data_IF_980435258385
#
_entry.id   IF_980435258385
#
_cell.length_a   1.000
_cell.length_b   1.000
_cell.length_c   1.000
_cell.angle_alpha   90.00
_cell.angle_beta   90.00
_cell.angle_gamma   90.00
#
_symmetry.space_group_name_H-M   'P 1'
#
loop_
_entity.id
_entity.type
_entity.pdbx_description
1 polymer ?
#
# COMPACT_ATOMS: atom_id res chain seq x y z
N UNK A 1 -1.95 -10.47 11.18
CA UNK A 1 -1.69 -10.44 10.04
C UNK A 1 -2.02 -11.81 8.97
N UNK A 2 -1.53 -12.84 9.77
CA UNK A 2 -2.34 -14.57 9.24
C UNK A 2 -3.42 -14.95 9.27
N UNK A 3 -4.41 -14.52 10.20
CA UNK A 3 -5.57 -14.07 10.01
C UNK A 3 -6.77 -13.61 8.39
N UNK A 4 -6.22 -12.56 8.36
CA UNK A 4 -6.44 -11.05 7.15
C UNK A 4 -6.11 -11.85 5.91
N UNK A 5 -5.10 -12.98 6.09
CA UNK A 5 -3.91 -13.22 4.91
C UNK A 5 -4.74 -14.46 4.52
N UNK A 6 -5.72 -15.18 5.28
CA UNK A 6 -6.22 -16.33 5.34
C UNK A 6 -5.60 -17.35 5.12
N UNK A 7 -4.48 -17.05 6.06
CA UNK A 7 -3.04 -18.58 6.59
C UNK A 7 -1.98 -18.96 5.13
N UNK A 8 -2.58 -18.34 4.42
CA UNK A 8 -1.75 -18.09 3.31
C UNK A 8 -0.26 -17.24 3.00
N UNK A 9 -0.36 -16.53 4.51
CA UNK A 9 0.72 -15.87 4.60
C UNK A 9 2.63 -17.02 4.75
N UNK A 10 3.45 -16.26 3.88
CA UNK A 10 4.76 -17.05 4.31
C UNK A 10 4.94 -16.22 6.30
N UNK A 11 4.73 -17.55 7.12
CA UNK A 11 5.47 -17.05 8.27
C UNK A 11 6.38 -16.47 8.89
N UNK A 12 7.82 -16.68 8.13
CA UNK A 12 9.02 -15.94 8.04
C UNK A 12 9.02 -14.89 7.66
N UNK A 13 8.44 -14.25 6.45
CA UNK A 13 8.07 -12.81 6.19
C UNK A 13 7.63 -11.95 6.81
N UNK A 14 5.92 -12.63 7.62
CA UNK A 14 5.78 -11.89 8.89
C UNK A 14 6.36 -11.97 10.01
N UNK A 15 7.01 -12.58 10.62
CA UNK A 15 7.97 -12.81 11.49
C UNK A 15 9.03 -11.96 11.49
N UNK A 16 9.22 -11.63 10.52
CA UNK A 16 10.41 -10.39 10.15
C UNK A 16 10.01 -9.18 10.23
N UNK A 17 8.87 -8.88 9.32
CA UNK A 17 8.22 -7.82 9.17
C UNK A 17 7.81 -7.16 10.70
N UNK A 18 6.96 -7.87 11.98
CA UNK A 18 6.53 -7.98 12.90
C UNK A 18 7.81 -7.40 13.80
N UNK A 19 8.76 -8.58 13.59
CA UNK A 19 9.42 -7.65 14.31
C UNK A 19 11.33 -6.77 14.42
N UNK A 20 10.68 -6.42 12.62
CA UNK A 20 11.42 -5.32 12.23
C UNK A 20 10.87 -3.47 12.39
N UNK A 21 9.93 -4.06 13.05
CA UNK A 21 8.90 -2.40 12.66
C UNK A 21 8.85 -1.33 13.91
N UNK A 22 9.42 -1.80 14.85
CA UNK A 22 10.03 -0.67 16.13
C UNK A 22 11.20 -0.07 15.07
N UNK A 23 12.36 -0.91 14.69
CA UNK A 23 13.02 -0.38 14.09
C UNK A 23 12.85 0.71 13.23
N UNK A 24 12.07 0.21 12.18
CA UNK A 24 11.33 0.87 10.79
C UNK A 24 10.82 2.14 11.32
N UNK A 25 10.13 2.19 12.08
CA UNK A 25 9.53 3.24 12.93
C UNK A 25 9.96 4.34 13.43
N UNK A 26 11.63 4.35 14.19
CA UNK A 26 12.40 4.90 14.51
C UNK A 26 13.38 5.52 13.81
N UNK A 27 13.49 4.97 12.68
CA UNK A 27 14.42 5.69 11.24
C UNK A 27 13.37 6.46 11.15
N UNK A 28 11.63 5.67 10.61
CA UNK A 28 10.92 7.17 9.69
C UNK A 28 11.29 8.49 10.53
N UNK A 29 10.91 8.53 12.07
CA UNK A 29 10.79 9.53 12.92
C UNK A 29 12.08 10.43 13.01
N UNK A 30 13.42 9.58 12.93
CA UNK A 30 14.84 9.94 12.38
C UNK A 30 14.67 10.81 11.14
N UNK A 31 13.74 10.27 10.13
CA UNK A 31 14.33 11.02 8.61
C UNK A 31 12.87 12.22 8.47
N UNK A 32 12.61 12.65 9.54
CA UNK A 32 11.70 13.67 9.77
C UNK A 32 10.13 13.41 9.66
N UNK A 33 9.16 12.10 9.45
CA UNK A 33 8.38 11.39 9.37
C UNK A 33 7.37 11.99 10.62
N UNK A 34 6.14 13.08 10.64
CA UNK A 34 5.45 13.41 11.89
C UNK A 34 4.35 12.36 12.01
N UNK A 35 4.48 11.72 12.82
CA UNK A 35 3.11 11.00 13.21
C UNK A 35 2.10 11.78 14.23
N UNK A 36 1.00 11.46 14.24
CA UNK A 36 0.25 11.94 15.31
C UNK A 36 0.60 11.98 16.67
N UNK A 37 0.63 13.07 17.26
CA UNK A 37 1.08 12.38 18.89
C UNK A 37 0.45 13.59 19.48
N UNK A 38 0.36 13.00 21.24
CA UNK A 38 -0.15 13.97 22.35
C UNK A 38 0.83 14.27 23.24
N UNK A 39 2.00 15.17 23.25
CA UNK A 39 2.93 15.73 23.52
C UNK A 39 3.90 14.96 22.77
N UNK A 40 4.59 14.18 23.78
CA UNK A 40 5.74 12.92 23.60
C UNK A 40 5.24 11.34 23.12
N UNK A 41 3.94 11.63 23.65
CA UNK A 41 3.03 10.15 23.46
C UNK A 41 2.14 10.10 21.56
N UNK A 42 3.11 9.15 20.91
CA UNK A 42 2.73 8.72 19.94
C UNK A 42 1.11 7.88 20.08
N UNK A 43 0.27 8.52 19.03
CA UNK A 43 -1.30 8.33 18.85
C UNK A 43 -1.16 7.32 17.75
N UNK A 44 -1.73 6.35 18.23
CA UNK A 44 -2.59 5.22 17.50
C UNK A 44 -4.41 4.91 16.99
N UNK A 45 -4.56 4.68 15.81
CA UNK A 45 -5.66 4.77 15.42
C UNK A 45 -5.97 2.99 15.14
N UNK A 46 -7.15 2.81 14.91
CA UNK A 46 -7.59 1.11 14.53
C UNK A 46 -8.21 1.47 13.19
N UNK A 47 -7.86 0.48 12.23
CA UNK A 47 -8.65 0.05 11.10
C UNK A 47 -9.34 -0.95 11.15
N UNK A 48 -10.52 -1.48 10.28
CA UNK A 48 -10.62 -2.32 9.73
C UNK A 48 -10.29 -4.30 10.10
N UNK A 49 -10.67 -4.92 10.87
CA UNK A 49 -9.68 -6.57 10.71
C UNK A 49 -8.81 -5.85 11.94
N UNK A 50 -8.41 -4.89 12.46
CA UNK A 50 -7.50 -5.11 13.82
C UNK A 50 -8.52 -5.48 14.84
N UNK A 51 -7.46 -6.17 15.43
CA UNK A 51 -8.28 -6.17 17.13
C UNK A 51 -7.92 -5.18 18.13
N UNK A 52 -6.99 -4.16 17.82
CA UNK A 52 -6.82 -3.27 18.38
C UNK A 52 -6.28 -1.81 18.06
N UNK A 53 -6.40 -0.64 18.53
CA UNK A 53 -5.32 0.24 18.05
C UNK A 53 -3.95 0.15 17.72
N UNK A 54 -3.31 0.09 16.98
CA UNK A 54 -1.83 0.22 16.56
C UNK A 54 -1.21 0.16 15.73
N UNK A 55 -2.12 1.65 14.74
CA UNK A 55 -1.06 1.87 13.37
C UNK A 55 -1.32 3.36 14.08
N UNK A 56 0.11 3.78 13.66
CA UNK A 56 0.48 5.20 13.80
C UNK A 56 0.13 6.08 12.26
N UNK A 57 -0.10 6.92 12.37
CA UNK A 57 -1.09 8.16 11.05
C UNK A 57 -0.47 8.77 11.30
N UNK A 58 -0.58 10.05 9.76
CA UNK A 58 -0.63 11.37 9.74
C UNK A 58 -1.77 11.64 9.23
N UNK A 59 -3.08 12.46 10.12
CA UNK A 59 -3.81 12.72 9.22
C UNK A 59 -4.71 11.40 8.64
N UNK A 60 -4.91 11.45 7.35
CA UNK A 60 -5.59 10.51 6.62
C UNK A 60 -4.54 10.82 5.04
N UNK A 61 -3.35 11.01 5.58
CA UNK A 61 -2.31 11.47 4.73
C UNK A 61 -0.35 10.77 4.89
N UNK A 62 -0.72 9.71 5.39
CA UNK A 62 -0.13 9.08 6.29
C UNK A 62 1.47 8.36 5.02
N UNK A 63 0.66 7.49 4.05
CA UNK A 63 1.56 7.85 2.48
C UNK A 63 2.07 8.74 1.95
N UNK A 64 1.46 9.82 2.18
CA UNK A 64 1.84 10.87 1.37
C UNK A 64 3.15 11.77 2.34
N UNK A 65 2.76 11.68 3.65
CA UNK A 65 4.04 11.96 4.46
C UNK A 65 5.14 11.10 4.55
N UNK A 66 5.30 9.80 4.76
CA UNK A 66 6.40 8.82 4.71
C UNK A 66 6.70 9.11 3.24
N UNK A 67 6.25 9.45 2.10
CA UNK A 67 7.15 9.27 1.14
C UNK A 67 7.51 10.83 0.72
N UNK A 68 7.12 11.58 0.89
CA UNK A 68 7.73 13.32 0.78
C UNK A 68 9.05 12.99 1.70
N UNK A 69 9.39 12.76 3.12
CA UNK A 69 9.91 12.89 3.98
C UNK A 69 11.25 12.16 3.42
N UNK A 70 10.99 10.50 2.99
CA UNK A 70 12.05 10.05 2.25
C UNK A 70 12.85 10.54 1.38
N UNK A 71 11.74 10.93 0.13
CA UNK A 71 12.63 11.44 -0.87
C UNK A 71 13.05 12.86 -0.10
N UNK A 72 12.62 13.80 0.37
CA UNK A 72 13.40 14.84 1.07
C UNK A 72 14.75 14.18 1.50
N UNK A 73 14.92 13.20 2.54
CA UNK A 73 16.09 12.88 2.77
C UNK A 73 17.30 12.42 1.00
N UNK A 74 16.45 11.62 0.70
CA UNK A 74 17.57 11.03 -0.32
C UNK A 74 17.97 12.52 -1.73
N UNK A 75 17.04 13.01 -1.97
CA UNK A 75 17.46 14.25 -2.68
C UNK A 75 18.60 15.12 -1.95
N UNK A 76 19.11 15.17 -0.84
CA UNK A 76 20.03 15.07 -0.04
C UNK A 76 21.55 15.02 -0.43
N UNK A 77 21.71 13.18 -1.13
CA UNK A 77 22.44 12.28 -1.04
C UNK A 77 23.47 12.67 -2.43
N UNK A 78 24.37 13.30 -2.29
CA UNK A 78 25.63 13.38 -3.21
C UNK A 78 25.80 12.53 -4.31
N UNK A 79 25.45 11.17 -3.93
CA UNK A 79 25.61 10.10 -4.59
C UNK A 79 24.47 9.14 -5.04
N UNK A 80 23.32 10.32 -5.34
CA UNK A 80 21.97 9.60 -5.88
C UNK A 80 21.50 10.42 -6.96
N UNK A 81 21.62 9.96 -8.22
CA UNK A 81 20.56 10.49 -9.06
C UNK A 81 19.52 10.13 -9.57
N UNK A 82 18.62 11.03 -9.68
CA UNK A 82 17.28 10.78 -10.29
C UNK A 82 16.59 11.04 -11.38
N UNK A 83 16.44 10.06 -12.27
CA UNK A 83 16.05 10.76 -13.58
C UNK A 83 14.12 10.43 -13.68
N UNK A 84 13.82 11.38 -13.42
CA UNK A 84 12.26 11.68 -13.81
C UNK A 84 11.85 11.86 -15.44
N UNK A 85 10.52 11.51 -15.15
CA UNK A 85 9.91 10.86 -16.79
C UNK A 85 10.78 9.79 -17.34
N UNK A 86 11.50 8.68 -16.74
CA UNK A 86 12.12 7.97 -17.40
C UNK A 86 11.57 6.71 -17.43
N UNK A 87 11.21 5.52 -18.06
CA UNK A 87 10.96 4.49 -18.23
C UNK A 87 11.80 3.62 -18.03
N UNK A 88 11.30 2.81 -17.14
CA UNK A 88 12.15 0.88 -17.54
C UNK A 88 11.25 0.33 -18.28
N UNK A 89 12.26 0.04 -19.81
CA UNK A 89 11.62 -1.11 -20.62
C UNK A 89 12.11 -2.36 -20.71
N UNK A 90 13.22 -2.65 -20.14
CA UNK A 90 13.82 -3.85 -20.08
C UNK A 90 15.02 -4.03 -18.77
N UNK A 91 15.26 -4.93 -18.72
CA UNK A 91 16.68 -5.88 -18.20
C UNK A 91 17.81 -5.59 -19.07
N UNK A 92 19.08 -5.47 -18.59
CA UNK A 92 20.39 -5.82 -19.60
C UNK A 92 20.39 -7.07 -18.36
N UNK A 93 20.59 -7.89 -19.08
CA UNK A 93 21.15 -9.68 -19.53
C UNK A 93 22.19 -9.86 -19.61
N UNK A 94 23.27 -10.49 -18.77
CA UNK A 94 24.59 -10.57 -19.17
C UNK A 94 25.11 -12.36 -18.24
N UNK A 95 25.38 -13.50 -18.73
CA UNK A 95 25.60 -14.37 -18.45
C UNK A 95 24.66 -14.78 -17.66
N UNK A 96 23.86 -14.78 -17.67
CA UNK A 96 22.31 -15.52 -16.96
C UNK A 96 22.18 -14.49 -15.53
N UNK A 97 22.52 -13.21 -15.26
CA UNK A 97 22.44 -12.40 -14.27
C UNK A 97 21.68 -11.19 -14.62
N UNK A 98 21.13 -10.26 -13.88
CA UNK A 98 20.69 -8.83 -14.26
C UNK A 98 22.20 -8.28 -14.08
N UNK A 99 22.03 -7.43 -15.12
CA UNK A 99 23.79 -6.16 -15.40
C UNK A 99 23.28 -4.67 -15.22
N UNK A 100 21.86 -4.55 -15.43
CA UNK A 100 21.09 -3.32 -15.67
C UNK A 100 20.00 -2.90 -16.34
N UNK A 101 19.78 -1.78 -16.68
CA UNK A 101 18.24 -1.47 -17.26
C UNK A 101 18.23 -0.91 -18.86
N UNK A 102 17.29 -1.15 -19.44
CA UNK A 102 17.41 0.07 -20.33
C UNK A 102 16.28 0.50 -20.26
N UNK A 103 16.70 2.01 -20.83
CA UNK A 103 15.11 3.09 -19.77
C UNK A 103 15.08 3.75 -21.10
N UNK A 104 13.84 4.21 -21.15
CA UNK A 104 13.63 5.27 -22.33
C UNK A 104 13.08 7.09 -21.63
N UNK A 105 13.56 7.44 -22.05
CA UNK A 105 13.76 9.12 -21.70
C UNK A 105 12.23 9.45 -22.18
N UNK A 106 11.49 10.16 -21.95
CA UNK A 106 10.43 11.45 -21.68
C UNK A 106 10.43 11.60 -24.02
N UNK A 107 11.82 12.34 -24.26
CA UNK A 107 12.47 12.40 -25.46
C UNK A 107 12.45 11.08 -26.11
N UNK A 108 11.76 10.09 -25.77
CA UNK A 108 12.27 8.94 -26.65
C UNK A 108 13.92 8.37 -26.77
N UNK A 109 14.66 8.98 -26.08
CA UNK A 109 16.18 8.92 -25.74
C UNK A 109 16.13 7.64 -25.20
N UNK A 110 17.55 5.99 -25.66
CA UNK A 110 17.08 5.40 -24.87
C UNK A 110 18.36 5.35 -24.31
N UNK A 111 18.30 4.46 -22.98
CA UNK A 111 19.52 4.54 -22.16
C UNK A 111 20.15 3.01 -21.82
N UNK A 112 20.78 2.43 -21.84
CA UNK A 112 21.90 2.06 -20.78
C UNK A 112 22.24 1.83 -19.53
N UNK A 113 21.85 1.62 -18.84
CA UNK A 113 22.13 1.72 -17.54
C UNK A 113 22.56 0.38 -17.05
N UNK A 114 24.08 0.21 -16.44
CA UNK A 114 24.63 -0.66 -15.87
C UNK A 114 24.73 -0.58 -14.93
N UNK A 115 24.38 -1.72 -14.06
CA UNK A 115 24.91 -1.47 -12.64
C UNK A 115 25.18 -2.86 -11.91
N UNK A 116 25.75 -3.05 -11.06
CA UNK A 116 26.02 -4.33 -10.36
C UNK A 116 24.78 -5.02 -9.85
N UNK A 117 23.97 -4.57 -8.92
CA UNK A 117 22.55 -5.04 -8.24
C UNK A 117 21.75 -4.10 -8.85
N UNK A 118 20.35 -4.18 -9.46
CA UNK A 118 19.23 -3.61 -9.93
C UNK A 118 18.24 -3.85 -8.69
N UNK A 119 17.08 -3.04 -8.18
CA UNK A 119 16.18 -3.20 -7.72
C UNK A 119 14.86 -2.82 -8.17
N UNK A 120 14.15 -3.78 -8.38
CA UNK A 120 12.50 -3.47 -8.70
C UNK A 120 11.98 -3.02 -7.47
N UNK A 121 11.36 -1.57 -7.81
CA UNK A 121 10.28 -0.63 -7.00
C UNK A 121 9.26 -0.45 -7.52
N UNK A 122 8.78 -0.88 -8.52
CA UNK A 122 7.84 -0.33 -9.53
C UNK A 122 6.54 -0.29 -9.51
N UNK A 123 5.73 -0.70 -8.04
CA UNK A 123 4.97 -0.98 -7.25
C UNK A 123 3.67 -1.69 -8.44
N UNK A 124 2.30 -1.79 -8.05
CA UNK A 124 2.05 -3.03 -8.72
C UNK A 124 0.60 -2.74 -10.19
N UNK A 125 -0.21 -2.67 -9.97
CA UNK A 125 -0.87 -3.11 -11.73
C UNK A 125 -2.64 -2.57 -11.29
N UNK A 126 -2.24 -1.47 -10.80
CA UNK A 126 -3.73 -0.97 -10.59
C UNK A 126 -4.18 -0.23 -11.70
N UNK A 127 -3.14 0.30 -12.41
CA UNK A 127 -3.29 1.42 -13.94
C UNK A 127 -4.19 0.43 -14.57
N UNK A 128 -4.27 -1.41 -14.92
CA UNK A 128 -5.25 -1.86 -15.87
C UNK A 128 -6.62 -2.24 -15.51
N UNK A 129 -6.57 -1.22 -13.92
CA UNK A 129 -8.20 -1.83 -13.65
C UNK A 129 -8.91 -0.27 -14.23
N UNK A 130 -9.85 -0.63 -14.39
CA UNK A 130 -11.02 0.81 -14.54
C UNK A 130 -11.24 1.61 -13.44
N UNK A 131 -11.55 0.91 -12.28
CA UNK A 131 -11.81 1.47 -10.83
C UNK A 131 -10.15 1.04 -10.00
N UNK A 132 -9.79 2.13 -9.56
CA UNK A 132 -7.89 2.11 -8.84
C UNK A 132 -7.88 3.01 -8.14
N UNK A 133 -7.60 3.00 -7.13
CA UNK A 133 -6.84 3.55 -6.20
C UNK A 133 -5.07 4.15 -6.54
N UNK A 134 -4.95 3.34 -7.72
CA UNK A 134 -3.62 3.35 -7.93
C UNK A 134 -3.37 4.43 -9.26
N UNK A 135 -1.97 5.34 -9.64
CA UNK A 135 -1.98 5.91 -10.70
C UNK A 135 -1.87 5.37 -11.99
N UNK A 136 -2.60 5.60 -12.76
CA UNK A 136 -2.86 5.05 -14.64
C UNK A 136 -1.47 4.33 -14.91
N UNK A 137 -0.21 5.05 -14.48
CA UNK A 137 0.95 4.37 -15.10
C UNK A 137 2.00 3.23 -14.44
N UNK A 138 0.79 2.45 -13.34
CA UNK A 138 1.06 1.52 -12.48
C UNK A 138 0.76 0.47 -13.21
N UNK A 139 0.98 -0.74 -14.03
CA UNK A 139 0.68 -1.20 -15.28
C UNK A 139 1.12 -2.53 -14.92
N UNK A 140 2.51 -2.60 -14.36
CA UNK A 140 2.81 -4.14 -13.73
C UNK A 140 4.58 -4.14 -15.18
N UNK A 141 4.72 -3.45 -15.55
CA UNK A 141 5.71 -3.41 -16.16
C UNK A 141 6.68 -4.07 -15.64
N UNK A 142 7.73 -4.24 -14.75
CA UNK A 142 7.84 -5.05 -14.04
C UNK A 142 7.71 -6.83 -14.11
N UNK A 143 6.47 -6.59 -14.27
CA UNK A 143 6.09 -8.53 -14.04
C UNK A 143 6.50 -8.92 -15.93
N UNK A 144 6.01 -8.10 -16.89
CA UNK A 144 5.79 -8.22 -17.95
C UNK A 144 7.62 -8.21 -18.46
N UNK A 145 8.81 -7.89 -17.75
CA UNK A 145 9.99 -7.76 -18.16
C UNK A 145 10.41 -9.15 -17.13
N UNK A 146 9.92 -9.53 -15.77
CA UNK A 146 10.03 -10.52 -15.59
C UNK A 146 9.44 -11.54 -16.04
N UNK A 147 8.58 -11.49 -16.44
CA UNK A 147 8.21 -12.66 -17.48
C UNK A 147 8.99 -13.15 -19.05
N UNK A 148 9.05 -12.24 -19.41
CA UNK A 148 10.13 -11.83 -20.50
C UNK A 148 11.19 -13.00 -20.27
N UNK A 149 11.69 -12.40 -19.26
CA UNK A 149 13.34 -13.28 -18.75
C UNK A 149 13.12 -14.49 -18.06
N UNK A 150 12.23 -15.16 -17.73
CA UNK A 150 11.93 -16.03 -16.91
C UNK A 150 12.05 -16.46 -15.15
N UNK A 151 12.21 -14.96 -14.76
CA UNK A 151 12.09 -14.11 -13.40
C UNK A 151 10.83 -15.09 -13.41
N UNK A 152 10.95 -15.79 -11.38
CA UNK A 152 9.84 -16.44 -11.07
C UNK A 152 8.55 -15.09 -10.44
N UNK A 153 7.79 -15.59 -10.99
CA UNK A 153 6.28 -15.11 -10.74
C UNK A 153 5.41 -15.65 -9.73
N UNK A 154 4.66 -15.12 -8.88
CA UNK A 154 4.19 -15.87 -7.72
C UNK A 154 2.56 -14.67 -7.17
N UNK A 155 1.70 -15.83 -7.66
CA UNK A 155 0.00 -15.26 -6.69
C UNK A 155 -0.15 -13.50 -7.57
N UNK A 156 -0.19 -14.14 -9.23
CA UNK A 156 -0.89 -12.90 -10.13
C UNK A 156 -1.97 -12.91 -9.90
N UNK A 157 -2.99 -13.78 -9.55
CA UNK A 157 -4.40 -13.56 -8.84
C UNK A 157 -4.90 -13.09 -7.65
N UNK A 158 -3.91 -12.46 -6.60
CA UNK A 158 -3.65 -12.51 -5.42
C UNK A 158 -4.21 -10.38 -5.72
N UNK A 159 -5.39 -10.30 -5.86
CA UNK A 159 -5.58 -8.39 -5.97
C UNK A 159 -7.06 -8.26 -4.64
N UNK A 160 -6.08 -7.22 -4.21
CA UNK A 160 -7.03 -6.73 -3.35
C UNK A 160 -7.77 -5.52 -3.55
N UNK A 161 -9.43 -5.71 -3.91
CA UNK A 161 -10.45 -4.97 -3.62
C UNK A 161 -10.53 -3.86 -2.34
N UNK A 162 -10.40 -2.69 -2.66
CA UNK A 162 -10.85 -1.49 -1.28
C UNK A 162 -12.73 -1.66 -1.83
N UNK A 163 -13.22 -1.52 -0.38
CA UNK A 163 -14.71 -1.90 -0.56
C UNK A 163 -15.06 -0.17 -1.00
N UNK A 164 -14.36 0.91 -0.15
CA UNK A 164 -14.87 1.87 -0.05
C UNK A 164 -13.91 2.75 -1.12
N UNK A 165 -14.74 3.80 -2.25
CA UNK A 165 -13.56 4.53 -2.68
C UNK A 165 -14.73 5.58 -3.31
N UNK A 166 -14.59 6.93 -3.27
CA UNK A 166 -15.53 7.70 -3.83
C UNK A 166 -15.89 7.49 -5.34
N UNK A 167 -17.11 7.55 -5.57
CA UNK A 167 -17.50 7.19 -7.03
C UNK A 167 -18.08 8.67 -7.90
N UNK A 168 -16.97 8.04 -8.83
CA UNK A 168 -16.96 9.33 -9.80
C UNK A 168 -17.51 8.96 -10.98
N UNK A 169 -18.20 9.40 -11.84
CA UNK A 169 -18.43 9.47 -13.37
C UNK A 169 -17.45 9.79 -14.43
N UNK A 170 -16.23 10.47 -13.75
CA UNK A 170 -15.10 10.86 -14.53
C UNK A 170 -14.23 9.65 -15.08
N UNK A 171 -13.18 9.61 -15.42
CA UNK A 171 -12.44 8.55 -15.73
C UNK A 171 -11.01 9.33 -15.04
N UNK A 172 -10.26 8.04 -14.30
CA UNK A 172 -8.92 8.12 -13.57
C UNK A 172 -9.08 7.33 -12.54
N UNK A 173 -7.90 8.14 -11.43
CA UNK A 173 -7.91 7.31 -10.15
C UNK A 173 -9.30 7.84 -9.20
N UNK A 174 -9.43 6.61 -8.91
CA UNK A 174 -10.16 7.23 -7.75
C UNK A 174 -9.76 7.44 -6.18
N UNK A 175 -10.42 8.30 -5.69
CA UNK A 175 -10.39 8.64 -4.12
C UNK A 175 -10.82 7.65 -2.72
N UNK A 176 -9.42 7.49 -2.49
CA UNK A 176 -9.71 6.22 -1.24
C UNK A 176 -10.39 6.89 -0.07
N UNK A 177 -11.85 6.06 0.57
CA UNK A 177 -12.31 6.84 1.28
C UNK A 177 -11.58 5.68 2.61
N UNK A 178 -10.44 5.89 3.60
CA UNK A 178 -9.99 4.97 4.20
C UNK A 178 -10.83 4.49 5.06
N UNK A 179 -10.10 3.00 5.20
CA UNK A 179 -10.91 2.18 6.00
C UNK A 179 -11.10 2.49 7.50
N UNK A 180 -10.11 3.65 8.13
CA UNK A 180 -10.91 4.52 9.49
C UNK A 180 -11.90 4.84 9.72
N UNK A 181 -12.41 5.75 8.28
CA UNK A 181 -13.60 6.32 8.44
C UNK A 181 -14.83 5.09 8.90
N UNK A 182 -14.81 3.89 8.37
CA UNK A 182 -15.60 2.94 8.92
C UNK A 182 -15.25 2.47 10.24
N UNK A 183 -13.82 2.37 10.89
CA UNK A 183 -13.47 1.96 12.45
C UNK A 183 -13.66 3.22 13.10
N UNK A 184 -14.06 4.28 12.52
CA UNK A 184 -14.93 5.50 13.68
C UNK A 184 -16.44 5.30 13.22
N UNK A 185 -17.09 4.68 12.76
CA UNK A 185 -18.43 4.38 12.76
C UNK A 185 -19.41 5.11 11.12
N UNK A 186 -18.66 4.80 10.39
CA UNK A 186 -19.39 5.16 9.09
C UNK A 186 -20.07 3.76 8.48
N UNK A 187 -21.18 4.06 7.87
CA UNK A 187 -21.98 2.52 8.26
C UNK A 187 -22.62 3.00 6.35
N UNK A 188 -22.62 1.85 6.00
CA UNK A 188 -22.89 1.75 4.33
C UNK A 188 -24.66 1.14 4.37
N UNK A 189 -24.88 1.94 3.80
CA UNK A 189 -26.20 2.02 3.02
C UNK A 189 -26.74 1.73 1.36
N UNK A 190 -27.92 0.82 1.58
CA UNK A 190 -28.18 0.61 -0.45
C UNK A 190 -29.33 1.94 -0.26
N UNK A 191 -29.45 2.13 -1.69
CA UNK A 191 -30.52 2.66 -2.09
C UNK A 191 -31.72 2.73 -1.70
N UNK A 192 -32.27 1.93 -0.65
CA UNK A 192 -33.17 2.37 0.08
C UNK A 192 -32.99 3.10 1.65
N UNK A 193 -31.90 2.82 1.73
CA UNK A 193 -31.18 3.29 3.21
C UNK A 193 -31.59 2.42 4.40
N UNK A 194 -31.37 1.27 4.00
CA UNK A 194 -31.11 0.15 4.41
C UNK A 194 -29.53 -0.54 4.70
N UNK A 195 -28.97 -0.72 5.94
CA UNK A 195 -27.61 -1.02 6.33
C UNK A 195 -27.84 -2.36 5.98
N UNK A 196 -26.78 -3.11 4.54
CA UNK A 196 -26.45 -4.31 4.36
C UNK A 196 -26.00 -5.20 5.04
N UNK A 197 -24.73 -4.17 5.55
CA UNK A 197 -23.47 -5.11 5.75
C UNK A 197 -22.86 -4.71 7.28
N UNK A 198 -21.99 -5.40 8.05
CA UNK A 198 -20.88 -4.89 9.29
C UNK A 198 -20.03 -4.60 8.25
N UNK A 199 -19.54 -2.88 8.53
CA UNK A 199 -18.55 -2.28 7.73
C UNK A 199 -17.19 -2.77 8.32
N UNK A 200 -16.86 -3.20 9.64
CA UNK A 200 -15.90 -3.86 10.10
C UNK A 200 -15.06 -5.09 10.04
N UNK A 201 -16.04 -5.95 9.15
CA UNK A 201 -15.44 -6.83 8.57
C UNK A 201 -14.28 -6.97 7.79
N UNK A 202 -13.78 -7.84 6.93
CA UNK A 202 -12.75 -8.01 6.20
C UNK A 202 -13.17 -7.34 4.62
N UNK A 203 -11.98 -7.11 4.33
CA UNK A 203 -11.54 -6.22 3.13
C UNK A 203 -12.65 -6.74 1.89
N UNK A 204 -12.25 -7.81 1.62
CA UNK A 204 -13.00 -8.83 0.71
C UNK A 204 -14.16 -9.42 0.80
N UNK A 205 -14.80 -9.45 2.29
CA UNK A 205 -16.25 -9.58 2.45
C UNK A 205 -17.11 -8.27 2.54
N UNK A 206 -16.62 -7.44 2.72
CA UNK A 206 -17.22 -6.06 2.66
C UNK A 206 -17.15 -5.97 0.73
N UNK A 207 -16.31 -5.89 0.48
CA UNK A 207 -16.47 -5.52 -1.06
C UNK A 207 -17.72 -6.88 -1.94
N UNK A 208 -17.35 -7.81 -1.60
CA UNK A 208 -18.63 -8.67 -1.71
C UNK A 208 -19.49 -8.20 -1.44
N UNK A 209 -19.97 -8.26 -0.40
CA UNK A 209 -21.44 -7.29 0.13
C UNK A 209 -22.04 -5.99 -0.83
N UNK A 210 -21.27 -4.86 -0.77
CA UNK A 210 -21.36 -4.17 -2.16
C UNK A 210 -21.32 -4.72 -3.03
N UNK A 211 -20.88 -5.60 -3.68
CA UNK A 211 -21.01 -5.77 -5.14
C UNK A 211 -22.16 -6.23 -5.10
N UNK A 212 -23.37 -7.24 -4.54
CA UNK A 212 -23.90 -8.19 -4.46
C UNK A 212 -25.04 -7.21 -4.18
N UNK A 213 -24.93 -5.92 -3.33
CA UNK A 213 -25.79 -4.99 -3.36
C UNK A 213 -26.34 -4.15 -4.77
N UNK A 214 -24.67 -3.90 -4.96
CA UNK A 214 -25.24 -2.78 -6.29
C UNK A 214 -26.02 -3.91 -7.71
N UNK A 215 -25.23 -5.31 -7.50
CA UNK A 215 -26.16 -5.70 -8.68
C UNK A 215 -27.58 -6.19 -8.02
N UNK A 216 -28.35 -6.29 -6.70
CA UNK A 216 -29.82 -6.54 -6.81
C UNK A 216 -30.18 -4.91 -6.77
N UNK A 217 -29.54 -3.85 -6.32
CA UNK A 217 -30.13 -2.92 -6.69
C UNK A 217 -30.61 -1.81 -7.81
N UNK A 218 -29.48 -2.46 -8.96
CA UNK A 218 -29.08 -2.24 -10.43
C UNK A 218 -28.71 -0.56 -10.56
N UNK A 219 -27.56 -0.63 -9.59
CA UNK A 219 -26.71 0.92 -9.33
C UNK A 219 -25.43 0.46 -9.66
N UNK A 220 -24.79 1.50 -9.17
CA UNK A 220 -23.13 1.83 -9.78
C UNK A 220 -22.48 2.13 -8.51
N UNK A 221 -23.15 2.22 -7.48
CA UNK A 221 -22.40 2.85 -5.63
C UNK A 221 -23.58 2.60 -4.82
N UNK A 222 -23.00 2.27 -3.93
CA UNK A 222 -24.00 2.28 -2.77
C UNK A 222 -23.92 3.67 -1.85
N UNK A 223 -24.42 3.95 -0.77
CA UNK A 223 -23.98 5.22 0.08
C UNK A 223 -23.31 5.03 1.20
N UNK A 224 -22.35 5.74 1.77
CA UNK A 224 -21.99 5.84 2.85
C UNK A 224 -22.04 7.24 3.65
N UNK A 225 -22.60 6.93 4.64
CA UNK A 225 -22.76 8.08 6.04
C UNK A 225 -21.90 7.97 6.91
N UNK A 226 -21.41 9.17 7.37
CA UNK A 226 -20.94 9.40 8.41
C UNK A 226 -21.46 10.09 9.66
N UNK A 227 -22.43 9.89 9.49
CA UNK A 227 -23.56 10.70 10.35
C UNK A 227 -23.49 10.19 12.00
N UNK A 228 -22.68 9.28 12.15
CA UNK A 228 -22.69 8.89 13.78
C UNK A 228 -20.82 8.77 13.94
N UNK A 229 -20.34 10.08 13.39
CA UNK A 229 -19.18 10.11 13.38
C UNK A 229 -18.96 11.78 14.07
N UNK A 230 -18.30 12.31 15.13
CA UNK A 230 -19.23 13.34 15.53
C UNK A 230 -17.98 14.31 14.76
N UNK A 231 -18.41 16.10 14.47
CA UNK A 231 -18.10 16.42 13.75
C UNK A 231 -16.40 16.84 14.09
N UNK A 232 -15.90 17.12 15.28
CA UNK A 232 -14.44 17.26 15.32
C UNK A 232 -13.84 16.18 14.80
N UNK A 233 -14.02 15.19 15.12
CA UNK A 233 -13.52 13.56 14.81
C UNK A 233 -13.23 13.64 13.02
N UNK A 234 -14.25 14.02 12.06
CA UNK A 234 -14.40 13.96 11.24
C UNK A 234 -13.68 15.40 10.31
N UNK A 235 -13.55 16.70 10.99
CA UNK A 235 -12.38 17.73 10.79
C UNK A 235 -10.99 17.33 11.10
N UNK A 236 -11.04 16.61 12.29
CA UNK A 236 -9.05 16.47 12.80
C UNK A 236 -8.62 15.35 11.95
N UNK A 237 -9.69 13.84 12.30
CA UNK A 237 -8.86 12.80 11.52
C UNK A 237 -8.92 12.13 10.31
N UNK A 238 -9.95 13.41 9.30
CA UNK A 238 -10.54 12.78 7.62
C UNK A 238 -10.34 14.49 7.39
N UNK A 239 -9.30 15.50 7.52
CA UNK A 239 -9.57 16.74 7.02
C UNK A 239 -8.95 16.78 5.22
N UNK A 240 -8.54 15.83 4.84
CA UNK A 240 -8.30 15.69 3.33
C UNK A 240 -9.67 15.04 3.13
N UNK A 241 -10.26 13.41 3.29
CA UNK A 241 -11.35 12.98 2.55
C UNK A 241 -12.55 14.10 2.89
N UNK A 242 -12.78 15.42 4.21
CA UNK A 242 -13.65 15.92 3.90
C UNK A 242 -13.39 17.11 2.84
N UNK A 243 -12.13 17.52 3.11
CA UNK A 243 -11.83 18.74 1.64
C UNK A 243 -12.13 17.86 0.22
N UNK A 244 -11.94 16.63 0.04
CA UNK A 244 -12.24 15.99 -1.10
C UNK A 244 -13.24 15.78 -1.54
N UNK A 245 -14.20 15.37 -0.72
CA UNK A 245 -15.69 15.12 -1.01
C UNK A 245 -16.41 16.59 -1.16
N UNK A 246 -15.88 17.82 -0.64
CA UNK A 246 -16.47 19.23 -1.03
C UNK A 246 -16.24 19.20 -2.00
N UNK A 247 -14.96 19.40 -2.54
CA UNK A 247 -14.30 19.28 -4.00
C UNK A 247 -15.19 18.65 -5.04
N UNK A 248 -15.87 17.57 -4.80
CA UNK A 248 -16.71 16.89 -5.87
C UNK A 248 -17.93 16.70 -5.19
N UNK A 249 -18.62 17.93 -4.64
CA UNK A 249 -19.90 18.20 -4.18
C UNK A 249 -20.63 17.59 -3.37
N UNK A 250 -19.75 17.03 -2.45
CA UNK A 250 -20.57 15.80 -1.25
C UNK A 250 -20.07 16.82 0.01
N UNK A 251 -20.75 17.39 1.10
CA UNK A 251 -20.58 17.29 2.07
C UNK A 251 -21.05 16.54 3.31
N UNK A 252 -19.99 15.79 3.39
CA UNK A 252 -20.06 14.62 4.62
C UNK A 252 -20.59 14.88 5.85
N UNK A 253 -21.01 15.95 6.00
CA UNK A 253 -21.24 16.43 7.32
C UNK A 253 -23.28 16.61 7.34
N UNK A 254 -23.42 16.45 6.21
CA UNK A 254 -25.23 16.93 5.99
C UNK A 254 -25.70 15.50 5.10
N UNK A 255 -24.77 15.10 4.36
CA UNK A 255 -25.56 14.02 3.47
C UNK A 255 -24.34 12.91 3.14
N UNK A 256 -24.86 11.96 2.48
CA UNK A 256 -24.34 10.33 2.28
C UNK A 256 -23.78 10.87 1.14
N UNK A 257 -22.41 10.09 1.09
CA UNK A 257 -21.43 10.25 -0.12
C UNK A 257 -21.61 8.43 -1.07
N UNK A 258 -21.59 8.82 -2.55
CA UNK A 258 -21.64 7.46 -3.23
C UNK A 258 -19.76 6.85 -3.18
N UNK A 259 -20.10 5.60 -2.79
CA UNK A 259 -18.69 4.47 -2.49
C UNK A 259 -19.38 3.72 -3.84
N UNK A 260 -17.66 2.99 -3.96
CA UNK A 260 -17.89 1.78 -4.70
C UNK A 260 -16.12 1.06 -4.59
N UNK A 261 -16.47 -0.12 -4.70
CA UNK A 261 -15.32 -1.11 -4.62
C UNK A 261 -14.00 -0.35 -6.21
N UNK A 262 -13.42 -0.70 -5.77
CA UNK A 262 -11.83 -0.15 -6.38
C UNK A 262 -10.39 -1.39 -6.09
N UNK A 263 -9.62 -1.31 -7.35
CA UNK A 263 -8.83 -2.52 -7.19
C UNK A 263 -7.45 -0.76 -6.46
N UNK A 264 -7.19 -2.12 -5.28
CA UNK A 264 -6.23 -0.90 -4.45
C UNK A 264 -5.09 -1.60 -4.06
N UNK A 265 -4.88 -3.09 -4.01
CA UNK A 265 -3.42 -3.46 -3.59
C UNK A 265 -3.15 -5.14 -4.54
N UNK A 266 -1.79 -5.05 -4.75
CA UNK A 266 -1.85 -6.41 -5.59
C UNK A 266 -0.84 -7.05 -4.56
N UNK A 267 -0.89 -8.07 -4.15
CA UNK A 267 -0.33 -9.12 -3.18
C UNK A 267 0.46 -10.09 -3.19
N UNK A 268 0.40 -10.49 -5.11
CA UNK A 268 0.79 -11.45 -6.20
C UNK A 268 2.07 -10.50 -6.31
N UNK A 269 2.83 -10.95 -7.36
CA UNK A 269 4.23 -10.04 -7.93
C UNK A 269 5.55 -11.05 -8.16
N UNK A 270 6.45 -10.34 -8.63
CA UNK A 270 7.95 -10.94 -8.56
C UNK A 270 8.23 -11.78 -7.02
N UNK A 271 8.65 -12.75 -7.43
CA UNK A 271 8.67 -13.91 -6.01
C UNK A 271 10.11 -13.43 -5.64
N UNK A 272 10.08 -13.23 -4.53
CA UNK A 272 11.59 -12.83 -3.61
C UNK A 272 11.95 -14.21 -2.15
N UNK A 273 13.06 -14.25 -2.02
CA UNK A 273 13.63 -14.70 -0.87
C UNK A 273 13.34 -13.84 0.46
N UNK A 274 13.66 -14.23 1.41
CA UNK A 274 13.42 -13.24 3.13
C UNK A 274 14.81 -11.63 2.73
N UNK A 275 15.19 -11.56 1.71
CA UNK A 275 16.09 -10.84 1.68
C UNK A 275 16.11 -9.86 0.19
N UNK A 276 14.58 -10.40 -0.15
CA UNK A 276 14.04 -9.42 -1.75
C UNK A 276 14.94 -9.95 -3.02
N UNK A 277 15.88 -10.94 -2.60
CA UNK A 277 16.51 -11.29 -3.88
C UNK A 277 15.29 -12.12 -4.74
N UNK A 278 15.12 -12.14 -5.87
CA UNK A 278 14.74 -12.52 -6.56
C UNK A 278 15.08 -14.33 -7.69
N UNK A 279 14.62 -14.75 -8.72
CA UNK A 279 15.18 -16.13 -8.93
C UNK A 279 16.78 -15.48 -10.09
N UNK A 280 16.78 -14.25 -10.31
CA UNK A 280 17.75 -13.97 -11.12
C UNK A 280 18.66 -13.31 -9.97
N UNK A 281 19.75 -13.50 -10.17
CA UNK A 281 21.10 -12.71 -9.79
C UNK A 281 21.09 -11.74 -9.99
N UNK A 282 21.58 -10.53 -8.98
CA UNK A 282 21.70 -9.39 -9.23
C UNK A 282 20.56 -8.55 -9.45
N UNK A 283 19.65 -9.31 -9.29
CA UNK A 283 18.24 -8.55 -9.29
C UNK A 283 16.92 -8.82 -8.14
N UNK A 284 16.99 -7.62 -7.30
CA UNK A 284 15.80 -7.52 -6.21
C UNK A 284 14.49 -7.09 -6.47
N UNK A 285 13.45 -7.46 -5.75
CA UNK A 285 12.31 -6.54 -5.89
C UNK A 285 12.11 -6.18 -4.59
N UNK A 286 10.86 -5.28 -4.41
CA UNK A 286 10.50 -4.92 -2.99
C UNK A 286 8.91 -4.02 -3.29
N UNK A 287 8.43 -3.59 -2.23
CA UNK A 287 7.18 -3.64 -2.06
C UNK A 287 5.93 -3.99 -3.25
N UNK A 288 5.46 -3.23 -3.61
CA UNK A 288 4.35 -3.93 -4.22
C UNK A 288 4.61 -4.90 -5.31
N UNK A 289 5.83 -4.09 -5.85
CA UNK A 289 5.96 -5.12 -7.33
C UNK A 289 6.17 -6.76 -7.08
N UNK A 290 6.72 -7.29 -5.63
CA UNK A 290 7.39 -8.31 -5.15
C UNK A 290 6.35 -8.79 -4.29
N UNK A 291 6.42 -10.36 -4.19
CA UNK A 291 6.12 -11.26 -4.02
C UNK A 291 6.31 -11.76 -2.61
N UNK A 292 6.62 -11.55 -1.60
CA UNK A 292 7.64 -11.81 -0.35
C UNK A 292 6.59 -13.30 0.45
N UNK A 293 4.97 -12.66 -0.12
CA UNK A 293 4.22 -13.78 1.02
C UNK A 293 3.90 -12.97 1.95
N UNK A 294 4.01 -11.38 2.62
CA UNK A 294 3.92 -11.04 4.01
C UNK A 294 1.87 -11.29 3.98
N UNK A 295 1.89 -10.56 3.19
CA UNK A 295 0.01 -10.13 2.95
C UNK A 295 -0.67 -12.03 2.59
N UNK A 296 -0.36 -12.83 2.31
CA UNK A 296 -1.59 -14.24 1.89
C UNK A 296 -2.20 -13.31 0.81
N UNK A 297 -3.22 -14.32 0.46
CA UNK A 297 -4.00 -14.15 -0.38
C UNK A 297 -5.50 -12.54 0.33
N UNK A 298 -5.26 -11.76 1.29
CA UNK A 298 -6.03 -10.71 1.66
C UNK A 298 -4.85 -9.82 2.47
N UNK A 299 -4.23 -8.52 2.39
CA UNK A 299 -3.56 -7.46 2.80
C UNK A 299 -4.57 -7.27 3.74
N UNK A 300 -4.05 -7.25 5.30
CA UNK A 300 -4.42 -6.69 6.66
C UNK A 300 -4.18 -4.73 6.23
N UNK A 301 -5.15 -4.10 6.30
CA UNK A 301 -5.03 -2.58 6.38
C UNK A 301 -3.31 -1.98 7.11
N UNK A 302 -2.73 -1.11 6.33
CA UNK A 302 -1.36 -0.18 7.04
C UNK A 302 -0.24 -1.55 6.88
N UNK A 303 -0.29 -2.52 6.89
CA UNK A 303 0.62 -3.74 6.56
C UNK A 303 1.20 -3.44 5.43
N UNK A 304 1.22 -2.79 4.27
CA UNK A 304 1.78 -2.70 2.56
C UNK A 304 2.89 -1.90 2.56
N UNK A 305 3.27 -0.53 3.41
CA UNK A 305 3.80 0.28 4.01
C UNK A 305 4.79 -0.22 5.11
N UNK A 306 4.56 -0.94 5.89
CA UNK A 306 5.71 -0.99 6.83
C UNK A 306 6.32 -2.85 5.89
N UNK A 307 5.87 -3.11 5.19
CA UNK A 307 5.98 -4.15 4.44
C UNK A 307 7.24 -4.03 3.35
N UNK A 308 7.08 -2.99 2.92
CA UNK A 308 7.78 -2.35 1.66
C UNK A 308 9.15 -1.37 2.39
N UNK A 309 9.36 -1.00 3.60
CA UNK A 309 10.32 -0.27 4.14
C UNK A 309 10.99 -1.45 4.74
N UNK A 310 10.46 -2.50 5.61
CA UNK A 310 11.11 -3.89 6.00
C UNK A 310 11.83 -3.92 4.74
N UNK A 311 11.43 -4.43 3.61
CA UNK A 311 11.99 -5.40 3.15
C UNK A 311 13.00 -4.55 2.04
N UNK A 312 12.94 -3.43 1.72
CA UNK A 312 13.67 -2.32 1.04
C UNK A 312 15.11 -2.32 1.39
N UNK A 313 15.14 -2.30 3.47
CA UNK A 313 16.00 -2.30 4.11
C UNK A 313 16.97 -3.26 4.51
N UNK A 314 16.23 -4.64 3.97
CA UNK A 314 16.91 -5.95 3.56
C UNK A 314 17.74 -6.09 2.69
N UNK A 315 16.65 -5.94 1.36
CA UNK A 315 17.75 -5.59 0.08
C UNK A 315 19.03 -5.06 0.16
N UNK A 316 18.81 -3.90 0.59
CA UNK A 316 19.93 -3.12 0.92
C UNK A 316 21.11 -3.54 1.56
N UNK A 317 20.75 -3.58 2.94
CA UNK A 317 21.72 -4.67 3.73
C UNK A 317 22.15 -5.43 2.67
N UNK A 318 21.32 -6.68 2.28
CA UNK A 318 21.94 -7.59 1.57
C UNK A 318 23.16 -7.31 0.29
N UNK A 319 23.08 -6.66 -0.46
CA UNK A 319 23.78 -5.51 -1.30
C UNK A 319 24.85 -5.18 -0.98
N UNK A 320 24.52 -4.76 0.32
CA UNK A 320 26.16 -3.90 0.98
C UNK A 320 27.17 -5.44 1.86
N UNK A 321 26.50 -6.29 1.79
CA UNK A 321 27.18 -7.54 2.80
C UNK A 321 26.76 -6.94 3.99
N UNK A 322 26.23 -6.32 4.39
CA UNK A 322 25.71 -6.38 5.93
C UNK A 322 24.76 -7.20 7.01
N UNK A 323 25.13 -7.81 7.60
CA UNK A 323 24.74 -8.50 8.62
C UNK A 323 23.14 -8.23 8.68
N UNK A 324 22.31 -9.22 8.58
CA UNK A 324 20.69 -9.18 8.95
C UNK A 324 20.41 -8.72 9.79
N UNK A 325 20.29 -8.16 11.08
CA UNK A 325 19.80 -8.36 12.35
C UNK A 325 18.53 -8.24 12.15
N UNK A 326 17.54 -8.77 13.25
CA UNK A 326 16.29 -8.68 13.93
C UNK A 326 16.28 -8.92 15.46
N UNK A 327 16.25 -7.62 15.76
CA UNK A 327 15.96 -7.64 17.62
C UNK A 327 15.14 -8.28 17.67
N UNK A 328 15.87 -9.20 18.89
CA UNK A 328 14.26 -9.63 19.84
C UNK A 328 13.12 -8.01 20.19
N UNK A 329 12.16 -8.35 19.88
CA UNK A 329 11.12 -7.49 20.18
C UNK A 329 11.09 -7.72 21.38
N UNK A 330 11.24 -6.82 22.41
CA UNK A 330 10.85 -7.09 24.23
C UNK A 330 9.25 -6.33 24.04
N UNK A 331 8.50 -7.75 24.28
CA UNK A 331 7.34 -7.17 24.65
C UNK A 331 6.73 -6.84 26.12
N UNK A 332 7.45 -6.87 27.10
CA UNK A 332 7.11 -6.45 28.20
C UNK A 332 6.68 -4.60 28.20
N UNK A 333 7.85 -3.96 27.13
CA UNK A 333 7.72 -2.85 27.37
C UNK A 333 6.21 -2.16 26.40
N UNK A 334 5.51 -3.20 25.86
CA UNK A 334 4.36 -2.72 25.42
C UNK A 334 3.06 -3.22 25.80
N UNK A 335 3.20 -3.53 26.97
CA UNK A 335 1.72 -3.52 27.74
C UNK A 335 1.42 -2.62 29.15
N UNK A 336 2.64 -1.16 28.36
CA UNK A 336 2.78 0.34 29.44
C UNK A 336 2.16 1.11 28.92
N UNK A 337 1.53 0.91 27.42
CA UNK A 337 0.92 2.20 26.76
C UNK A 337 -0.37 1.79 26.21
#
# INVERSE_FOLDING_TARGET
>A
TMKAGHYENRKESVDIMIRSSQEIIHDLIGYGVDFAHDGDKLLYTREGAHSRPRILFHEDITGQEITSKLLAQVKKLPNVTIYEYTTMTDIIVQDGHCAGIIAKTKDGEIMHIRAEDTIFASGGIGGCYKHSTNFPHLTGDALDISKKHGIRLEHLDYVQIHPTTLYSKEPGRRFLISESVRGEGAVLYNKNGERFVNELLPRDVVTKAIKAQMEKDGTSHVWLSMEHIDKETILNHFPNIYQRCLEEGYDVLKEWIPVVPAQHYFMGGIWVDSDSKTSMDHLYAVGETSCNGVHGANRLASNSLLESLVFAKRAARKICDLEQTVKPVDFSESAAV
#
